data_IF_915513692748
#
_entry.id   IF_915513692748
#
_cell.length_a   1.000
_cell.length_b   1.000
_cell.length_c   1.000
_cell.angle_alpha   90.00
_cell.angle_beta   90.00
_cell.angle_gamma   90.00
#
_symmetry.space_group_name_H-M   'P 1'
#
loop_
_entity.id
_entity.type
_entity.pdbx_description
1 polymer ?
#
# COMPACT_ATOMS: atom_id res chain seq x y z
N UNK A 1 -16.53 15.81 18.65
CA UNK A 1 -16.90 14.53 18.70
C UNK A 1 -15.68 13.75 19.55
N UNK A 2 -16.00 13.26 20.28
CA UNK A 2 -14.84 12.74 21.82
C UNK A 2 -14.87 10.94 21.32
N UNK A 3 -13.54 10.72 21.14
CA UNK A 3 -13.64 8.95 21.41
C UNK A 3 -12.62 8.30 22.43
N UNK A 4 -13.01 7.59 23.46
CA UNK A 4 -12.54 6.89 24.03
C UNK A 4 -12.18 5.54 24.08
N UNK A 5 -10.68 4.88 24.14
CA UNK A 5 -9.95 3.51 24.20
C UNK A 5 -8.79 3.16 24.41
N UNK A 6 -8.50 2.21 24.03
CA UNK A 6 -7.06 2.39 23.79
C UNK A 6 -6.57 2.47 22.27
N UNK A 7 -5.51 3.69 22.81
CA UNK A 7 -5.18 4.49 21.86
C UNK A 7 -3.79 4.21 21.52
N UNK A 8 -3.10 3.59 20.18
CA UNK A 8 -1.83 3.90 19.76
C UNK A 8 -1.49 4.91 18.47
N UNK A 9 -0.47 5.24 18.94
CA UNK A 9 -0.26 6.90 17.88
C UNK A 9 1.57 6.52 17.39
N UNK A 10 1.75 6.30 16.56
CA UNK A 10 2.69 5.98 15.65
C UNK A 10 3.42 7.02 15.67
N UNK A 11 4.56 7.46 15.72
CA UNK A 11 5.60 8.61 15.57
C UNK A 11 6.73 8.58 14.52
N UNK A 12 7.63 7.00 14.57
CA UNK A 12 8.52 6.75 13.75
C UNK A 12 8.64 5.34 14.12
N UNK A 13 9.42 4.51 12.92
CA UNK A 13 9.93 3.27 13.60
C UNK A 13 9.86 2.23 14.93
N UNK A 14 10.49 2.89 15.84
CA UNK A 14 10.73 2.76 16.71
C UNK A 14 10.12 3.72 18.50
N UNK A 15 9.18 4.50 17.27
CA UNK A 15 8.67 5.66 18.90
C UNK A 15 7.15 5.01 18.43
N UNK A 16 6.14 5.14 19.28
CA UNK A 16 4.84 4.64 19.21
C UNK A 16 4.36 5.42 20.82
N UNK A 17 3.10 6.25 20.47
CA UNK A 17 2.29 6.99 22.15
C UNK A 17 1.39 6.00 22.11
N UNK A 18 1.80 5.41 23.60
CA UNK A 18 0.49 4.81 23.57
C UNK A 18 -0.61 4.98 24.96
N UNK A 19 -1.66 5.09 24.75
CA UNK A 19 -2.73 5.82 26.03
C UNK A 19 -3.67 4.06 26.49
N UNK A 20 -3.46 3.90 27.50
CA UNK A 20 -4.26 3.10 27.58
C UNK A 20 -5.74 2.81 28.03
N UNK A 21 -5.87 3.77 28.39
CA UNK A 21 -7.04 4.53 28.14
C UNK A 21 -7.00 6.24 27.98
N UNK A 22 -7.20 6.68 26.45
CA UNK A 22 -6.97 7.53 25.96
C UNK A 22 -8.35 7.90 25.11
N UNK A 23 -8.44 9.63 24.94
CA UNK A 23 -9.67 10.63 24.68
C UNK A 23 -8.94 11.04 23.03
N UNK A 24 -9.22 11.12 22.07
CA UNK A 24 -9.40 11.48 21.09
C UNK A 24 -10.07 12.06 20.89
N UNK A 25 -9.87 13.47 20.50
CA UNK A 25 -10.80 14.57 20.35
C UNK A 25 -10.91 15.37 19.23
N UNK A 26 -11.68 15.28 18.07
CA UNK A 26 -12.25 15.46 17.13
C UNK A 26 -13.11 16.76 16.95
N UNK A 27 -13.13 18.06 16.01
CA UNK A 27 -13.78 19.02 15.74
C UNK A 27 -13.19 19.21 14.00
N UNK A 28 -14.50 19.32 13.45
CA UNK A 28 -14.50 19.33 11.75
C UNK A 28 -14.03 18.68 11.56
N UNK A 29 -13.79 17.52 11.68
CA UNK A 29 -13.01 16.06 10.76
C UNK A 29 -11.59 16.01 10.99
N UNK A 30 -11.15 17.13 11.79
CA UNK A 30 -9.59 16.98 12.25
C UNK A 30 -9.03 16.90 13.83
N UNK A 31 -8.04 15.92 14.06
CA UNK A 31 -7.64 16.13 15.54
C UNK A 31 -7.44 17.61 15.94
N UNK A 32 -8.04 17.63 17.23
CA UNK A 32 -8.46 19.00 18.18
C UNK A 32 -6.95 18.52 19.18
N UNK A 33 -7.02 17.49 19.91
CA UNK A 33 -6.40 16.58 20.94
C UNK A 33 -6.26 15.40 21.11
N UNK A 34 -5.02 14.81 21.59
CA UNK A 34 -4.83 13.42 22.15
C UNK A 34 -4.53 13.50 23.23
N UNK A 35 -4.82 12.85 24.41
CA UNK A 35 -4.75 12.84 25.41
C UNK A 35 -5.25 11.58 26.30
N UNK A 36 -4.15 11.00 27.60
CA UNK A 36 -4.82 10.41 29.04
C UNK A 36 -5.97 10.54 28.88
N UNK A 37 -6.97 9.73 29.41
CA UNK A 37 -8.52 9.79 29.94
C UNK A 37 -8.55 11.53 31.24
N UNK A 38 -7.61 11.24 32.21
CA UNK A 38 -8.05 12.07 33.23
C UNK A 38 -7.26 13.53 32.33
N UNK A 39 -6.62 13.33 32.25
CA UNK A 39 -6.57 14.78 31.20
C UNK A 39 -7.66 15.49 30.24
N UNK A 40 -7.89 14.95 29.56
CA UNK A 40 -8.46 14.36 28.60
C UNK A 40 -10.43 14.92 29.59
N UNK A 41 -10.39 14.49 30.40
CA UNK A 41 -11.74 14.79 31.66
C UNK A 41 -11.38 15.77 32.24
N UNK A 42 -10.44 16.19 32.79
CA UNK A 42 -10.74 17.66 33.45
C UNK A 42 -10.56 18.99 31.79
N UNK A 43 -10.60 19.01 31.29
CA UNK A 43 -10.10 19.89 30.28
C UNK A 43 -11.65 19.82 29.19
N UNK A 44 -12.28 18.94 29.32
CA UNK A 44 -13.60 18.83 28.00
C UNK A 44 -14.69 17.67 29.05
N UNK A 45 -14.31 17.42 29.80
CA UNK A 45 -15.83 16.89 30.55
C UNK A 45 -17.37 18.26 30.41
N UNK A 46 -16.88 19.57 30.68
CA UNK A 46 -18.14 20.41 30.61
C UNK A 46 -18.92 20.43 28.84
N UNK A 47 -17.87 20.11 27.57
CA UNK A 47 -18.23 19.36 26.64
C UNK A 47 -18.80 18.28 26.24
N UNK A 48 -18.66 17.07 27.36
CA UNK A 48 -19.23 15.97 26.43
C UNK A 48 -19.91 15.52 26.30
N UNK A 49 -21.06 15.39 25.69
CA UNK A 49 -22.28 14.30 25.87
C UNK A 49 -22.45 13.59 25.55
N UNK A 50 -23.58 12.02 25.84
CA UNK A 50 -24.09 11.12 25.27
C UNK A 50 -24.18 10.96 23.34
N UNK A 51 -24.40 12.17 23.04
CA UNK A 51 -24.82 12.30 21.72
C UNK A 51 -23.29 12.65 20.71
N UNK A 52 -22.07 12.88 21.65
CA UNK A 52 -21.03 13.37 20.88
C UNK A 52 -20.11 13.00 21.29
N UNK A 53 -20.31 11.44 22.39
CA UNK A 53 -18.94 11.24 22.96
C UNK A 53 -19.41 9.06 22.24
N UNK A 54 -18.41 8.60 22.27
CA UNK A 54 -18.29 7.37 22.01
C UNK A 54 -17.51 6.67 22.75
N UNK A 55 -17.73 5.99 23.56
CA UNK A 55 -17.02 4.94 24.35
C UNK A 55 -16.52 3.49 23.82
N UNK A 56 -15.48 3.17 23.41
CA UNK A 56 -15.06 2.26 22.55
C UNK A 56 -14.61 0.79 24.02
N UNK A 57 -14.60 1.19 24.40
CA UNK A 57 -13.82 0.78 26.01
C UNK A 57 -12.49 -0.02 25.61
N UNK A 58 -12.22 -1.00 25.81
CA UNK A 58 -10.94 -1.77 25.67
C UNK A 58 -10.51 -1.89 23.78
N UNK A 59 -11.63 -1.46 22.95
CA UNK A 59 -11.13 -1.79 21.48
C UNK A 59 -9.92 -0.57 21.48
N UNK A 60 -8.82 -0.85 20.06
CA UNK A 60 -7.35 -0.13 19.95
C UNK A 60 -8.22 0.80 18.92
N UNK A 61 -7.50 2.12 18.96
CA UNK A 61 -8.44 3.01 18.29
C UNK A 61 -6.54 3.58 17.59
N UNK A 62 -6.53 3.16 16.17
CA UNK A 62 -5.15 3.55 15.35
C UNK A 62 -5.10 4.02 14.09
N UNK A 63 -4.33 4.71 13.82
CA UNK A 63 -4.52 5.70 12.12
C UNK A 63 -4.86 4.41 11.26
N UNK A 64 -6.04 5.28 10.40
CA UNK A 64 -5.98 3.80 9.41
C UNK A 64 -5.04 3.57 8.50
N UNK A 65 -5.06 2.75 7.93
CA UNK A 65 -3.79 1.94 6.71
C UNK A 65 -4.07 2.88 5.68
N UNK A 66 -2.39 3.10 5.16
CA UNK A 66 -1.93 3.29 3.92
C UNK A 66 -1.42 1.91 3.41
N UNK A 67 -1.79 1.51 2.80
CA UNK A 67 -1.27 0.35 1.53
C UNK A 67 -0.74 1.15 0.61
N UNK A 68 0.16 0.97 0.29
CA UNK A 68 1.22 1.47 -0.83
C UNK A 68 1.54 0.72 -1.99
N UNK A 69 0.95 -0.69 -2.23
CA UNK A 69 0.56 -1.24 -3.40
C UNK A 69 -0.18 -2.55 -3.62
N UNK A 70 -1.25 -2.27 -4.15
CA UNK A 70 -2.28 -3.27 -4.33
C UNK A 70 -3.17 -3.73 -6.08
N UNK A 71 -3.54 -4.31 -6.29
CA UNK A 71 -4.06 -4.98 -7.75
C UNK A 71 -5.79 -4.92 -7.07
N UNK A 72 -6.42 -3.55 -7.67
CA UNK A 72 -7.92 -4.18 -7.19
C UNK A 72 -8.53 -5.04 -7.80
N UNK A 73 -7.83 -5.18 -8.91
CA UNK A 73 -8.47 -6.20 -10.56
C UNK A 73 -8.03 -7.53 -10.33
N UNK A 74 -7.48 -7.77 -9.44
CA UNK A 74 -7.09 -9.36 -8.83
C UNK A 74 -7.73 -9.67 -7.76
N UNK A 75 -8.72 -9.22 -7.26
CA UNK A 75 -9.50 -9.49 -5.85
C UNK A 75 -9.74 -11.27 -6.12
N UNK A 76 -10.40 -11.25 -7.09
CA UNK A 76 -10.35 -12.94 -7.73
C UNK A 76 -9.61 -13.98 -7.50
N UNK A 77 -8.29 -13.69 -7.55
CA UNK A 77 -7.30 -14.44 -8.01
C UNK A 77 -6.36 -14.66 -6.87
N UNK A 78 -6.19 -13.80 -6.02
CA UNK A 78 -5.56 -13.86 -4.84
C UNK A 78 -5.07 -14.66 -4.19
N UNK A 79 -6.07 -15.81 -3.51
CA UNK A 79 -5.60 -16.96 -3.24
C UNK A 79 -5.91 -18.54 -4.16
N UNK A 80 -5.47 -18.36 -5.60
CA UNK A 80 -5.61 -19.19 -6.56
C UNK A 80 -3.70 -19.50 -6.04
N UNK A 81 -3.48 -21.01 -6.38
CA UNK A 81 -2.28 -21.43 -6.59
C UNK A 81 -1.11 -20.31 -6.70
N UNK A 82 0.05 -20.29 -6.53
CA UNK A 82 1.07 -19.49 -7.33
C UNK A 82 2.39 -20.47 -7.11
N UNK A 83 3.38 -21.05 -8.32
CA UNK A 83 4.08 -21.67 -8.55
C UNK A 83 5.18 -21.22 -8.96
N UNK A 84 4.92 -19.99 -9.55
CA UNK A 84 6.06 -18.94 -10.31
C UNK A 84 5.06 -17.57 -10.74
N UNK A 85 5.60 -16.26 -10.47
CA UNK A 85 4.97 -14.84 -11.08
C UNK A 85 4.28 -15.11 -12.17
N UNK A 86 5.39 -15.45 -13.08
CA UNK A 86 4.55 -15.34 -14.03
C UNK A 86 3.40 -16.72 -14.85
N UNK A 87 4.13 -17.68 -14.22
CA UNK A 87 3.05 -18.56 -14.54
C UNK A 87 1.43 -18.42 -14.13
N UNK A 88 2.01 -17.90 -12.57
CA UNK A 88 0.45 -17.19 -12.20
C UNK A 88 -0.36 -16.02 -12.76
N UNK A 89 0.59 -14.96 -13.31
CA UNK A 89 0.27 -14.21 -14.27
C UNK A 89 -0.63 -14.47 -15.20
N UNK A 90 -0.23 -15.74 -16.02
CA UNK A 90 -0.83 -16.43 -17.38
C UNK A 90 -2.49 -16.91 -17.23
N UNK A 91 -2.13 -17.52 -16.01
CA UNK A 91 -2.87 -18.37 -15.88
C UNK A 91 -4.43 -17.96 -15.34
N UNK A 92 -3.92 -17.10 -14.03
CA UNK A 92 -4.85 -16.42 -13.47
C UNK A 92 -5.67 -14.99 -13.56
N UNK A 93 -3.98 -14.11 -13.44
CA UNK A 93 -4.40 -12.54 -13.43
C UNK A 93 -4.86 -12.05 -14.84
N UNK A 94 -4.28 -12.67 -15.74
CA UNK A 94 -4.21 -11.95 -17.29
C UNK A 94 -5.94 -12.51 -17.71
N UNK A 95 -6.54 -13.36 -17.58
CA UNK A 95 -7.68 -13.69 -17.61
C UNK A 95 -8.64 -13.05 -17.24
N UNK A 96 -8.45 -12.56 -15.82
CA UNK A 96 -9.18 -11.78 -15.14
C UNK A 96 -9.01 -10.56 -15.06
N UNK A 97 -8.09 -10.31 -15.46
CA UNK A 97 -8.23 -8.49 -16.17
C UNK A 97 -8.62 -8.14 -17.26
N UNK A 98 -8.43 -8.50 -18.49
CA UNK A 98 -9.59 -8.81 -19.34
C UNK A 98 -10.69 -8.69 -18.95
N UNK A 99 -11.26 -9.13 -18.19
CA UNK A 99 -12.85 -9.26 -17.63
C UNK A 99 -13.02 -7.97 -17.63
N UNK A 100 -12.32 -7.01 -17.16
CA UNK A 100 -12.79 -5.35 -16.88
C UNK A 100 -12.72 -4.25 -18.12
N UNK A 101 -12.33 -4.96 -19.11
CA UNK A 101 -13.11 -4.40 -20.17
C UNK A 101 -14.31 -4.40 -20.69
N UNK A 102 -15.15 -4.89 -19.55
CA UNK A 102 -16.80 -4.52 -18.98
C UNK A 102 -17.18 -3.65 -18.18
N UNK A 103 -17.85 -2.26 -18.65
CA UNK A 103 -18.20 -1.52 -17.84
C UNK A 103 -19.24 -1.85 -16.87
N UNK A 104 -19.59 -2.88 -16.75
CA UNK A 104 -20.80 -2.93 -15.53
C UNK A 104 -19.58 -4.09 -14.71
N UNK A 105 -19.49 -5.29 -15.14
CA UNK A 105 -18.50 -5.74 -14.40
C UNK A 105 -17.09 -5.23 -14.01
N UNK A 106 -16.57 -4.12 -14.18
CA UNK A 106 -16.00 -3.08 -13.63
C UNK A 106 -16.19 -2.67 -12.60
N UNK A 107 -17.44 -2.00 -12.42
CA UNK A 107 -18.45 -1.13 -11.98
C UNK A 107 -18.82 -2.49 -10.40
N UNK A 108 -19.57 -3.16 -10.49
CA UNK A 108 -19.69 -4.49 -9.71
C UNK A 108 -18.33 -4.95 -9.25
N UNK A 109 -17.34 -5.00 -9.13
CA UNK A 109 -16.33 -5.39 -8.75
C UNK A 109 -15.51 -4.07 -7.66
N UNK A 110 -15.71 -2.93 -8.22
CA UNK A 110 -14.95 -1.61 -7.98
C UNK A 110 -15.72 -2.03 -6.35
N UNK A 111 -16.84 -1.51 -6.35
CA UNK A 111 -18.32 -1.41 -5.43
C UNK A 111 -17.71 -2.50 -4.49
N UNK A 112 -17.74 -3.81 -4.70
CA UNK A 112 -17.57 -4.39 -3.37
C UNK A 112 -15.68 -4.81 -3.07
N UNK A 113 -15.17 -4.25 -4.30
CA UNK A 113 -13.26 -4.52 -3.60
C UNK A 113 -13.63 -3.37 -2.81
N UNK A 114 -14.00 -1.63 -2.82
CA UNK A 114 -13.76 -0.58 -2.03
C UNK A 114 -14.20 -0.77 -0.87
N UNK A 115 -15.51 -1.74 -0.81
CA UNK A 115 -16.12 -1.67 0.37
C UNK A 115 -15.57 -2.62 1.24
N UNK A 116 -14.75 -4.00 0.98
CA UNK A 116 -13.76 -4.56 1.86
C UNK A 116 -12.60 -3.68 1.93
N UNK A 117 -11.80 -2.84 1.18
CA UNK A 117 -11.15 -2.17 1.90
C UNK A 117 -11.12 -1.28 2.74
N UNK A 118 -11.98 -0.76 3.06
CA UNK A 118 -12.58 0.16 3.72
C UNK A 118 -12.99 -0.66 5.40
N UNK A 119 -13.90 -1.86 4.97
CA UNK A 119 -13.89 -2.95 6.17
C UNK A 119 -11.71 -3.32 7.20
N UNK A 120 -11.09 -3.40 5.86
CA UNK A 120 -9.86 -3.96 6.40
C UNK A 120 -9.52 -3.09 7.32
N UNK A 121 -9.67 -1.19 6.83
CA UNK A 121 -9.31 -0.51 7.89
C UNK A 121 -8.04 0.37 6.51
N UNK A 122 -8.37 0.46 5.80
CA UNK A 122 -7.08 0.82 4.33
C UNK A 122 -8.21 2.42 4.28
N UNK A 123 -7.32 3.28 4.60
CA UNK A 123 -7.71 4.54 4.15
C UNK A 123 -7.13 5.51 2.81
N UNK A 124 -5.96 4.70 2.62
CA UNK A 124 -5.46 5.68 1.67
C UNK A 124 -4.29 4.56 0.79
N UNK A 125 -3.16 5.09 -0.20
CA UNK A 125 -2.31 4.14 -0.89
C UNK A 125 -2.25 4.44 -2.36
N UNK A 126 -1.21 3.13 -2.57
CA UNK A 126 -1.04 3.42 -4.36
C UNK A 126 -1.90 2.05 -5.12
N UNK A 127 -2.53 2.43 -5.84
CA UNK A 127 -3.44 1.41 -6.11
C UNK A 127 -3.19 1.05 -8.05
N UNK A 128 -3.03 -0.21 -8.00
CA UNK A 128 -2.52 -0.77 -9.96
C UNK A 128 -4.17 -0.96 -9.93
N UNK A 129 -5.00 -0.67 -11.35
CA UNK A 129 -5.91 -0.99 -12.07
C UNK A 129 -5.45 -1.79 -13.38
N UNK A 130 -6.62 -2.12 -13.89
CA UNK A 130 -6.20 -3.08 -15.39
C UNK A 130 -5.92 -1.64 -16.48
N UNK A 131 -5.73 -2.14 -18.05
CA UNK A 131 -5.40 -1.03 -18.85
C UNK A 131 -6.31 -0.40 -18.88
N UNK A 132 -8.05 -1.27 -18.71
CA UNK A 132 -9.18 -0.22 -19.52
C UNK A 132 -9.54 1.10 -18.42
N UNK A 133 -9.97 1.94 -19.46
CA UNK A 133 -10.17 3.40 -19.00
C UNK A 133 -11.43 2.85 -17.97
N UNK A 134 -11.87 2.30 -18.09
CA UNK A 134 -13.82 2.09 -17.36
C UNK A 134 -13.37 1.27 -16.00
N UNK A 135 -12.10 0.31 -15.82
CA UNK A 135 -11.97 -0.10 -14.43
C UNK A 135 -11.11 1.07 -14.10
N UNK A 136 -10.15 1.71 -14.30
CA UNK A 136 -9.98 2.99 -13.65
C UNK A 136 -11.11 3.98 -13.08
N UNK A 137 -12.01 4.32 -13.94
CA UNK A 137 -13.24 4.66 -13.62
C UNK A 137 -14.16 4.48 -12.94
N UNK A 138 -14.38 2.51 -12.91
CA UNK A 138 -15.30 2.31 -11.88
C UNK A 138 -14.26 2.75 -10.44
N UNK A 139 -12.77 2.30 -10.12
CA UNK A 139 -12.38 2.70 -8.68
C UNK A 139 -12.49 4.02 -8.34
N UNK A 140 -12.21 4.67 -8.77
CA UNK A 140 -11.96 6.31 -8.67
C UNK A 140 -13.15 6.89 -8.15
N UNK A 141 -14.99 6.42 -8.74
CA UNK A 141 -16.21 6.40 -8.19
C UNK A 141 -16.33 6.12 -6.77
N UNK A 142 -15.52 4.79 -6.63
CA UNK A 142 -16.04 3.88 -5.20
C UNK A 142 -14.97 4.09 -4.48
N UNK A 143 -13.74 4.43 -4.64
CA UNK A 143 -12.79 4.34 -3.48
C UNK A 143 -13.01 5.72 -2.65
N UNK A 144 -12.99 5.45 -1.11
CA UNK A 144 -13.22 6.44 -0.20
C UNK A 144 -11.69 6.68 0.67
N UNK A 145 -11.03 7.76 0.57
CA UNK A 145 -9.62 7.89 1.33
C UNK A 145 -8.57 8.44 0.32
N UNK A 146 -7.38 8.54 0.37
CA UNK A 146 -6.48 9.12 -0.40
C UNK A 146 -5.38 8.27 -0.92
N UNK A 147 -6.60 8.01 -2.16
CA UNK A 147 -5.51 7.36 -2.72
C UNK A 147 -5.16 7.67 -4.31
N UNK A 148 -4.02 7.11 -5.02
CA UNK A 148 -3.41 7.46 -6.18
C UNK A 148 -3.75 6.16 -6.94
N UNK A 149 -4.31 5.98 -7.86
CA UNK A 149 -4.64 5.04 -9.34
C UNK A 149 -4.41 5.03 -10.26
N UNK A 150 -3.67 3.99 -11.06
CA UNK A 150 -3.07 4.14 -12.39
C UNK A 150 -3.86 2.84 -12.97
N UNK A 151 -3.88 3.36 -14.28
CA UNK A 151 -4.28 2.43 -15.04
C UNK A 151 -3.04 1.40 -15.34
N UNK A 152 -2.96 0.45 -15.04
CA UNK A 152 -1.34 -0.64 -16.17
C UNK A 152 -1.39 -0.27 -17.59
N UNK A 153 0.00 -0.20 -17.82
CA UNK A 153 0.33 -0.06 -19.59
C UNK A 153 0.90 -1.51 -19.81
N UNK A 154 0.53 -2.01 -20.72
CA UNK A 154 1.12 -3.39 -21.29
C UNK A 154 1.32 -3.06 -22.85
N UNK A 155 2.25 -2.75 -23.55
CA UNK A 155 2.42 -2.56 -24.90
C UNK A 155 3.22 -3.46 -25.70
N UNK A 156 3.67 -4.59 -24.88
CA UNK A 156 4.72 -5.72 -25.28
C UNK A 156 4.15 -6.94 -24.23
N UNK A 157 4.99 -8.16 -24.67
CA UNK A 157 5.05 -9.50 -23.94
C UNK A 157 3.93 -9.77 -23.25
N UNK A 158 2.70 -9.37 -23.69
CA UNK A 158 1.07 -9.57 -22.98
C UNK A 158 0.07 -9.89 -23.90
N UNK A 159 -0.63 -10.57 -23.36
CA UNK A 159 -2.13 -11.10 -23.92
C UNK A 159 -2.50 -10.20 -24.97
N UNK A 160 -2.72 -10.42 -26.47
CA UNK A 160 -3.23 -9.94 -27.34
C UNK A 160 -4.59 -8.43 -26.47
N UNK A 161 -5.11 -9.41 -26.42
CA UNK A 161 -6.45 -8.32 -25.60
C UNK A 161 -6.04 -7.47 -24.59
N UNK A 162 -5.18 -7.73 -24.00
CA UNK A 162 -4.06 -6.71 -22.84
C UNK A 162 -2.95 -6.19 -23.10
N UNK A 163 -3.22 -5.91 -24.71
CA UNK A 163 -2.24 -5.59 -25.15
C UNK A 163 -2.37 -3.81 -26.15
N UNK A 164 -1.94 -2.81 -25.26
CA UNK A 164 -2.37 -1.45 -26.45
C UNK A 164 -0.97 -0.97 -27.49
N UNK A 165 -1.47 0.17 -28.10
CA UNK A 165 -0.22 0.72 -28.96
C UNK A 165 0.48 1.59 -28.31
N UNK A 166 1.76 2.01 -28.62
CA UNK A 166 2.13 3.06 -27.75
C UNK A 166 1.62 4.45 -27.73
N UNK A 167 1.27 4.96 -28.91
CA UNK A 167 -0.07 6.00 -29.15
C UNK A 167 -0.93 5.96 -28.30
N UNK A 168 -1.86 4.51 -28.25
CA UNK A 168 -3.14 4.72 -27.62
C UNK A 168 -2.24 4.58 -25.59
N UNK A 169 -1.75 3.99 -25.41
CA UNK A 169 -1.54 4.09 -24.09
C UNK A 169 -0.63 5.48 -23.70
N UNK A 170 0.02 6.30 -24.33
CA UNK A 170 0.39 7.79 -23.86
C UNK A 170 -1.16 8.75 -24.28
N UNK A 171 -2.32 8.28 -25.30
CA UNK A 171 -3.04 9.29 -26.03
C UNK A 171 -3.99 8.91 -24.59
N UNK A 172 -4.31 7.47 -23.53
CA UNK A 172 -5.08 7.12 -22.56
C UNK A 172 -4.59 8.23 -21.36
N UNK A 173 -3.19 7.98 -21.42
CA UNK A 173 -2.54 8.54 -20.15
C UNK A 173 -2.71 9.93 -20.36
N UNK A 174 -2.71 10.48 -21.47
CA UNK A 174 -2.85 12.43 -21.01
C UNK A 174 -4.24 12.25 -20.92
N UNK A 175 -5.11 11.88 -21.15
CA UNK A 175 -6.58 12.21 -20.97
C UNK A 175 -6.85 11.90 -19.75
N UNK A 176 -6.25 10.61 -19.23
CA UNK A 176 -6.46 10.08 -17.36
C UNK A 176 -5.19 11.29 -16.68
N UNK A 177 -4.61 11.72 -16.85
CA UNK A 177 -3.98 12.80 -16.12
C UNK A 177 -4.84 13.93 -15.80
N UNK A 178 -5.35 14.70 -17.32
CA UNK A 178 -6.38 15.38 -17.25
C UNK A 178 -7.61 15.37 -16.51
N UNK A 179 -8.23 14.28 -16.54
CA UNK A 179 -9.55 13.53 -15.69
C UNK A 179 -9.23 13.78 -14.46
N UNK A 180 -8.30 13.03 -13.96
CA UNK A 180 -7.98 12.94 -12.61
C UNK A 180 -6.74 13.85 -11.55
N UNK A 181 -5.91 14.14 -12.71
CA UNK A 181 -4.91 15.16 -12.06
C UNK A 181 -3.85 14.25 -10.93
N UNK A 182 -3.74 14.99 -10.12
CA UNK A 182 -2.24 14.42 -9.37
C UNK A 182 -3.02 12.95 -8.43
N UNK A 183 -4.52 12.25 -8.55
CA UNK A 183 -5.25 11.38 -8.23
C UNK A 183 -4.59 10.24 -9.67
N UNK A 184 -4.33 10.60 -10.61
CA UNK A 184 -3.94 9.70 -11.45
C UNK A 184 -2.53 8.77 -10.84
N UNK A 185 -1.97 7.88 -11.15
CA UNK A 185 -0.65 7.41 -10.82
C UNK A 185 -0.16 6.70 -12.54
N UNK A 186 1.11 7.18 -13.15
CA UNK A 186 1.38 6.57 -14.52
C UNK A 186 2.08 4.94 -13.83
N UNK A 187 1.43 4.43 -14.34
CA UNK A 187 1.71 3.06 -13.75
C UNK A 187 2.13 1.79 -14.90
N UNK A 188 3.08 2.12 -15.85
CA UNK A 188 3.58 0.55 -16.70
C UNK A 188 3.88 -0.29 -15.08
N UNK A 189 3.14 -1.60 -15.94
CA UNK A 189 3.42 -2.79 -14.89
C UNK A 189 4.25 -3.06 -14.60
N UNK A 190 5.12 -3.53 -15.77
CA UNK A 190 6.80 -3.65 -15.34
C UNK A 190 7.96 -3.25 -16.63
N UNK A 191 9.19 -3.51 -16.71
CA UNK A 191 9.63 -3.40 -17.94
C UNK A 191 9.17 -4.48 -18.83
N UNK A 192 8.94 -5.86 -18.36
CA UNK A 192 8.48 -7.14 -19.26
C UNK A 192 7.74 -6.18 -20.34
N UNK A 193 6.17 -5.63 -19.62
CA UNK A 193 5.66 -5.41 -20.40
C UNK A 193 5.07 -3.93 -21.14
N UNK A 194 6.20 -3.21 -21.38
CA UNK A 194 5.93 -2.09 -21.42
C UNK A 194 7.33 -1.18 -22.25
N UNK A 195 7.06 -1.01 -23.45
CA UNK A 195 8.45 0.08 -23.88
C UNK A 195 9.25 1.23 -23.33
N UNK A 196 10.34 1.11 -23.97
CA UNK A 196 11.33 2.57 -23.30
C UNK A 196 10.55 3.58 -23.42
N UNK A 197 9.96 3.66 -24.64
CA UNK A 197 9.40 4.71 -25.54
C UNK A 197 8.10 5.31 -24.57
N UNK A 198 7.27 4.41 -24.35
CA UNK A 198 6.03 4.43 -23.29
C UNK A 198 6.37 5.20 -22.25
N UNK A 199 7.30 4.44 -21.80
CA UNK A 199 7.91 4.74 -20.47
C UNK A 199 8.25 6.06 -20.31
N UNK A 200 9.13 6.44 -21.11
CA UNK A 200 9.94 7.70 -21.18
C UNK A 200 8.86 8.53 -21.63
N UNK A 201 8.22 8.54 -22.20
CA UNK A 201 7.18 9.79 -22.58
C UNK A 201 5.87 10.04 -21.51
N UNK A 202 5.33 8.84 -21.29
CA UNK A 202 4.68 9.01 -19.79
C UNK A 202 5.40 9.30 -18.49
N UNK A 203 6.75 8.94 -18.27
CA UNK A 203 7.32 9.44 -17.21
C UNK A 203 6.97 11.02 -17.11
N UNK A 204 7.38 11.52 -18.61
CA UNK A 204 7.27 13.41 -18.66
C UNK A 204 6.27 13.49 -18.63
N UNK A 205 5.18 13.12 -19.21
CA UNK A 205 3.34 13.44 -18.62
C UNK A 205 3.35 13.70 -17.37
N UNK A 206 3.77 12.79 -16.62
CA UNK A 206 3.68 12.45 -15.31
C UNK A 206 4.36 13.52 -14.36
N UNK A 207 5.47 13.26 -14.72
CA UNK A 207 6.39 14.70 -13.99
C UNK A 207 5.80 15.87 -14.49
N UNK A 208 5.23 16.13 -15.54
CA UNK A 208 4.26 17.56 -15.95
C UNK A 208 3.51 17.91 -14.62
N UNK A 209 2.41 17.30 -14.63
CA UNK A 209 1.44 16.87 -13.72
C UNK A 209 1.50 16.61 -12.08
N UNK A 210 2.83 16.75 -12.23
CA UNK A 210 3.52 16.02 -11.07
C UNK A 210 2.32 14.73 -10.10
N UNK A 211 1.96 14.08 -10.95
CA UNK A 211 1.34 12.96 -10.66
C UNK A 211 3.02 11.87 -10.22
N UNK A 212 2.13 10.67 -9.67
CA UNK A 212 3.17 9.76 -8.64
C UNK A 212 3.22 8.92 -10.16
N UNK A 213 4.74 8.03 -10.09
CA UNK A 213 4.56 6.69 -10.86
C UNK A 213 4.52 5.61 -10.24
N UNK A 214 4.26 4.67 -10.31
CA UNK A 214 4.48 3.38 -10.00
C UNK A 214 4.79 1.93 -11.02
N UNK A 215 5.52 1.27 -10.66
CA UNK A 215 6.07 -0.39 -11.29
C UNK A 215 6.61 -1.25 -10.67
N UNK A 216 6.56 -2.32 -10.66
CA UNK A 216 7.61 -3.15 -10.38
C UNK A 216 8.94 -3.16 -10.50
N UNK A 217 9.78 -3.60 -9.42
CA UNK A 217 11.17 -3.57 -9.44
C UNK A 217 11.88 -4.95 -8.45
N UNK A 218 12.63 -5.39 -9.65
CA UNK A 218 13.34 -6.65 -8.75
C UNK A 218 12.87 -7.41 -8.00
N UNK A 219 11.60 -8.08 -8.10
CA UNK A 219 10.93 -9.17 -7.28
C UNK A 219 11.64 -10.22 -7.05
N UNK A 220 12.21 -11.04 -8.23
CA UNK A 220 12.55 -12.60 -8.42
C UNK A 220 13.79 -12.48 -9.52
N UNK A 221 14.99 -13.40 -9.13
CA UNK A 221 15.97 -13.13 -10.25
C UNK A 221 15.55 -13.35 -11.11
N UNK A 222 13.77 -14.86 -12.03
CA UNK A 222 14.18 -14.71 -13.24
C UNK A 222 13.25 -13.71 -14.07
N UNK A 223 12.50 -12.72 -13.17
CA UNK A 223 12.27 -11.64 -13.43
C UNK A 223 13.28 -10.83 -14.08
N UNK A 224 14.40 -10.95 -13.22
CA UNK A 224 15.51 -9.49 -13.53
C UNK A 224 16.26 -10.00 -14.79
N UNK A 225 16.29 -11.65 -14.56
CA UNK A 225 16.98 -12.40 -15.69
C UNK A 225 16.16 -12.00 -17.37
N UNK A 226 15.03 -12.34 -17.16
CA UNK A 226 14.11 -11.89 -18.73
C UNK A 226 14.32 -10.72 -18.76
N UNK A 227 13.83 -9.34 -18.24
CA UNK A 227 13.68 -8.17 -18.21
C UNK A 227 14.87 -7.94 -19.06
N UNK A 228 16.23 -7.95 -18.40
CA UNK A 228 17.33 -8.03 -18.94
C UNK A 228 17.97 -8.81 -20.39
N UNK A 229 17.16 -9.84 -20.71
CA UNK A 229 17.28 -10.45 -22.21
C UNK A 229 16.61 -9.83 -22.71
N UNK A 230 15.46 -9.30 -22.85
CA UNK A 230 14.61 -8.60 -23.35
C UNK A 230 15.38 -6.76 -23.89
N UNK A 231 15.80 -6.29 -22.88
CA UNK A 231 15.81 -5.15 -22.84
C UNK A 231 17.44 -4.94 -23.29
N UNK A 232 18.06 -5.56 -23.49
CA UNK A 232 20.05 -5.83 -24.08
C UNK A 232 19.58 -5.91 -25.65
N UNK A 233 18.65 -6.30 -25.85
CA UNK A 233 18.17 -6.37 -27.68
C UNK A 233 17.45 -5.18 -28.02
N UNK A 234 17.21 -4.63 -27.25
CA UNK A 234 16.57 -2.83 -27.89
C UNK A 234 17.75 -1.98 -28.09
N UNK A 235 17.87 -0.63 -28.88
CA UNK A 235 18.38 0.25 -29.11
C UNK A 235 18.71 1.09 -28.05
N UNK A 236 19.93 1.21 -27.95
CA UNK A 236 20.28 2.64 -26.64
C UNK A 236 20.19 1.52 -25.33
N UNK A 237 20.03 -0.23 -24.91
CA UNK A 237 19.97 -0.70 -23.85
C UNK A 237 20.71 -1.86 -23.89
N UNK A 238 21.39 -2.00 -24.85
CA UNK A 238 22.23 -2.95 -24.78
C UNK A 238 23.22 -3.02 -23.82
N UNK A 239 23.86 -2.41 -23.27
CA UNK A 239 25.09 -2.22 -22.12
C UNK A 239 24.02 -1.97 -20.44
N UNK A 240 23.45 -1.82 -20.69
CA UNK A 240 22.15 -2.41 -19.37
C UNK A 240 22.43 -3.29 -18.18
N UNK A 241 23.05 -2.78 -17.04
CA UNK A 241 23.92 -3.79 -16.37
C UNK A 241 22.85 -4.38 -15.06
N UNK A 242 21.39 -3.70 -15.29
CA UNK A 242 20.71 -3.88 -14.06
C UNK A 242 19.20 -3.13 -14.67
N UNK A 243 18.39 -4.17 -13.52
CA UNK A 243 16.80 -3.76 -13.81
C UNK A 243 16.81 -2.01 -13.63
N UNK A 244 17.31 -1.33 -12.42
CA UNK A 244 16.93 -0.41 -12.04
C UNK A 244 17.22 1.00 -13.00
N UNK A 245 18.55 0.11 -13.99
CA UNK A 245 19.29 1.03 -14.90
C UNK A 245 17.88 1.53 -16.00
N UNK A 246 17.40 0.61 -16.39
CA UNK A 246 16.29 0.71 -17.07
C UNK A 246 15.57 2.23 -16.63
N UNK A 247 14.91 2.45 -15.86
CA UNK A 247 13.91 2.90 -14.82
C UNK A 247 14.19 4.13 -14.76
N UNK A 248 15.95 4.16 -14.96
CA UNK A 248 16.55 5.46 -14.67
C UNK A 248 16.65 6.14 -16.11
N UNK A 249 17.07 5.52 -17.55
CA UNK A 249 16.97 6.12 -18.32
C UNK A 249 15.60 6.18 -19.39
N UNK A 250 14.90 5.48 -18.21
CA UNK A 250 13.11 5.96 -18.82
C UNK A 250 12.56 7.00 -18.29
N UNK A 251 13.33 7.87 -17.17
CA UNK A 251 13.12 8.58 -16.39
C UNK A 251 11.50 8.22 -15.33
N UNK A 252 11.65 6.80 -14.63
CA UNK A 252 11.06 6.37 -14.06
C UNK A 252 11.29 6.36 -12.52
N UNK A 253 12.35 7.19 -12.57
CA UNK A 253 12.96 7.39 -11.04
C UNK A 253 12.42 8.80 -10.61
N UNK A 254 12.29 9.39 -9.68
CA UNK A 254 12.21 10.35 -8.43
C UNK A 254 11.32 10.35 -7.49
N UNK A 255 11.33 11.08 -6.65
CA UNK A 255 11.02 11.71 -5.63
C UNK A 255 9.40 11.31 -5.59
N UNK A 256 8.40 10.79 -6.64
CA UNK A 256 7.47 10.47 -7.08
C UNK A 256 7.26 9.36 -7.80
N UNK A 257 8.18 8.72 -7.35
CA UNK A 257 7.91 7.23 -7.82
C UNK A 257 8.09 6.38 -6.72
N UNK A 258 7.62 4.97 -7.25
CA UNK A 258 6.66 3.77 -6.17
C UNK A 258 7.58 2.64 -7.04
N UNK A 259 8.58 1.85 -6.74
CA UNK A 259 8.92 0.82 -7.04
C UNK A 259 8.43 -0.42 -5.94
N UNK A 260 7.73 -0.96 -6.21
CA UNK A 260 7.17 -2.39 -5.65
C UNK A 260 8.21 -3.45 -5.54
N UNK A 261 8.75 -4.07 -4.34
CA UNK A 261 9.31 -5.06 -4.39
C UNK A 261 10.66 -4.68 -3.80
N UNK A 262 11.20 -4.49 -4.65
CA UNK A 262 13.09 -4.15 -4.35
C UNK A 262 13.68 -5.28 -3.47
N UNK A 263 13.46 -6.66 -3.82
CA UNK A 263 13.80 -7.71 -3.26
C UNK A 263 15.19 -8.25 -3.63
N UNK A 264 15.76 -7.97 -4.74
CA UNK A 264 17.32 -7.99 -5.14
C UNK A 264 17.72 -6.99 -5.90
N UNK A 265 17.61 -5.53 -4.96
CA UNK A 265 18.66 -5.12 -5.14
C UNK A 265 19.77 -5.02 -4.85
N UNK A 266 20.82 -4.58 -5.92
CA UNK A 266 22.44 -4.57 -5.50
C UNK A 266 22.68 -3.02 -4.74
N UNK A 267 23.80 -3.12 -4.00
CA UNK A 267 24.06 -1.86 -3.25
C UNK A 267 24.35 -0.65 -4.73
N UNK A 268 24.54 -0.91 -5.72
CA UNK A 268 24.96 0.40 -6.38
C UNK A 268 23.39 1.09 -7.19
N UNK A 269 22.57 -0.77 -6.85
CA UNK A 269 21.14 0.20 -7.46
C UNK A 269 20.38 1.02 -5.97
N UNK A 270 21.02 0.87 -4.93
CA UNK A 270 20.18 1.24 -3.36
C UNK A 270 20.76 2.85 -3.51
N UNK A 271 22.12 2.92 -4.44
CA UNK A 271 22.71 4.17 -4.23
C UNK A 271 21.90 4.95 -5.42
N UNK A 272 21.09 4.88 -6.35
CA UNK A 272 20.53 5.34 -7.83
C UNK A 272 19.64 5.97 -6.78
N UNK A 273 18.79 4.86 -6.38
CA UNK A 273 17.20 4.97 -5.83
C UNK A 273 17.17 6.06 -5.02
N UNK A 274 18.40 6.18 -4.38
CA UNK A 274 18.66 6.80 -3.14
C UNK A 274 18.63 8.92 -3.82
N UNK A 275 20.13 8.32 -5.06
CA UNK A 275 19.96 9.80 -5.58
C UNK A 275 18.84 10.58 -6.33
N UNK A 276 17.94 9.25 -6.75
CA UNK A 276 16.64 9.77 -7.35
C UNK A 276 15.62 10.60 -6.28
N UNK A 277 15.43 9.86 -4.99
CA UNK A 277 14.62 9.94 -3.77
C UNK A 277 13.60 8.75 -4.25
N UNK A 278 13.83 7.61 -5.07
CA UNK A 278 12.95 7.00 -5.07
C UNK A 278 12.02 6.08 -3.88
N UNK A 279 11.06 6.05 -3.91
CA UNK A 279 10.71 5.35 -2.71
C UNK A 279 10.39 3.42 -2.94
N UNK A 280 10.45 2.57 -2.06
CA UNK A 280 10.64 0.98 -2.32
C UNK A 280 9.46 1.00 -1.47
N UNK A 281 8.07 0.13 -2.26
CA UNK A 281 7.24 -0.27 -1.40
C UNK A 281 7.62 -1.74 -0.89
N UNK A 282 7.30 -2.50 -0.09
CA UNK A 282 8.00 -3.76 -0.08
C UNK A 282 6.35 -4.66 0.40
N UNK A 283 5.95 -5.74 -0.15
CA UNK A 283 5.03 -6.86 -0.32
C UNK A 283 5.21 -7.59 0.72
N UNK A 284 5.37 -7.77 2.06
CA UNK A 284 5.58 -8.86 2.80
C UNK A 284 4.94 -10.65 2.31
N UNK A 285 3.74 -10.40 1.84
CA UNK A 285 2.82 -11.41 1.99
C UNK A 285 2.53 -11.98 0.65
N UNK A 286 3.21 -11.22 -0.36
CA UNK A 286 2.99 -11.30 -1.91
C UNK A 286 4.80 -12.15 -1.78
N UNK A 287 5.97 -11.56 -0.76
CA UNK A 287 6.82 -12.07 -1.29
C UNK A 287 7.40 -12.81 -0.40
N UNK A 288 6.11 -13.58 0.42
CA UNK A 288 6.36 -14.76 1.41
C UNK A 288 6.62 -16.04 0.97
N UNK A 289 7.31 -17.05 1.39
CA UNK A 289 7.42 -18.76 0.34
C UNK A 289 6.28 -18.93 0.32
N UNK A 290 6.04 -20.04 -0.77
CA UNK A 290 5.27 -19.82 -1.35
C UNK A 290 3.96 -21.34 -0.44
N UNK A 291 4.56 -21.55 0.34
CA UNK A 291 3.57 -22.58 1.71
C UNK A 291 2.78 -21.71 2.21
N UNK A 292 3.20 -20.17 2.62
CA UNK A 292 2.77 -19.09 3.49
C UNK A 292 2.01 -17.86 2.47
N UNK A 293 1.67 -18.59 1.22
CA UNK A 293 0.67 -18.36 -0.07
C UNK A 293 1.67 -17.03 -0.65
N UNK A 294 2.52 -16.86 -0.40
CA UNK A 294 3.35 -15.84 -1.28
C UNK A 294 3.81 -16.24 -2.78
N UNK A 295 4.71 -15.71 -3.70
CA UNK A 295 4.91 -16.08 -4.68
C UNK A 295 6.82 -16.59 -5.08
N UNK A 296 7.42 -16.81 -2.91
CA UNK A 296 8.39 -16.98 -2.84
C UNK A 296 9.97 -16.13 -3.16
N UNK A 297 9.42 -14.94 -3.39
CA UNK A 297 10.14 -14.11 -4.05
C UNK A 297 11.41 -13.47 -3.27
N UNK A 298 11.46 -13.93 -2.16
CA UNK A 298 12.75 -13.86 -0.79
C UNK A 298 12.57 -13.08 0.11
N UNK A 299 13.21 -12.81 0.83
CA UNK A 299 13.30 -11.73 2.14
C UNK A 299 14.02 -10.37 1.83
N UNK A 300 13.16 -9.01 1.88
CA UNK A 300 13.24 -7.69 2.10
C UNK A 300 14.11 -7.40 2.92
N UNK A 301 15.77 -7.02 2.66
CA UNK A 301 16.95 -7.16 3.44
C UNK A 301 16.81 -4.98 3.74
N UNK A 302 15.67 -4.94 4.90
CA UNK A 302 15.04 -3.49 4.64
C UNK A 302 16.29 -3.03 5.74
N UNK A 303 17.26 -3.61 6.37
CA UNK A 303 18.18 -2.62 7.03
C UNK A 303 19.20 -2.30 6.16
N UNK A 304 19.75 -2.92 4.81
CA UNK A 304 20.19 -2.50 3.86
C UNK A 304 19.86 -1.13 3.40
N UNK A 305 17.98 -0.95 3.38
CA UNK A 305 17.73 -0.15 2.57
C UNK A 305 17.56 1.02 3.73
N UNK A 306 17.65 1.02 4.99
CA UNK A 306 17.29 2.24 5.71
C UNK A 306 18.82 2.53 6.14
N UNK A 307 19.86 1.46 5.62
CA UNK A 307 21.57 2.05 5.86
C UNK A 307 21.80 2.82 4.56
N UNK A 308 21.23 2.81 3.37
CA UNK A 308 21.13 3.20 2.69
C UNK A 308 20.12 5.13 2.31
N UNK A 309 19.49 4.91 3.61
CA UNK A 309 18.12 6.33 3.91
C UNK A 309 17.53 6.45 2.44
N UNK A 310 16.95 5.29 2.55
CA UNK A 310 15.88 4.93 0.80
C UNK A 310 14.46 5.32 1.67
N UNK A 311 13.62 5.79 1.35
CA UNK A 311 12.29 5.65 2.26
C UNK A 311 11.44 4.56 1.69
N UNK A 312 10.88 3.85 2.40
CA UNK A 312 9.98 2.83 2.24
C UNK A 312 9.01 2.41 2.86
N UNK A 313 7.71 2.07 2.79
CA UNK A 313 6.36 1.41 3.38
C UNK A 313 5.83 0.24 2.79
N UNK A 314 4.76 -0.35 3.56
CA UNK A 314 4.35 -1.61 3.08
C UNK A 314 3.19 -1.71 2.12
N UNK A 315 2.80 -2.33 1.52
CA UNK A 315 1.88 -2.78 0.51
C UNK A 315 1.25 -4.40 0.66
N UNK A 316 0.35 -4.49 0.48
CA UNK A 316 -0.48 -6.07 0.61
C UNK A 316 -0.13 -6.72 -0.62
N UNK A 317 -0.16 -5.84 -2.34
CA UNK A 317 -0.23 -6.72 -3.09
C UNK A 317 -1.01 -7.32 -3.12
N UNK A 318 -2.49 -6.92 -3.07
CA UNK A 318 -3.68 -8.14 -3.43
C UNK A 318 -3.20 -7.78 -5.34
N UNK A 319 -4.18 -8.87 -5.51
CA UNK A 319 -3.32 -10.50 -5.99
C UNK A 319 -2.48 -11.20 -5.69
N UNK A 320 -1.02 -10.57 -5.87
CA UNK A 320 0.06 -11.50 -4.90
C UNK A 320 0.01 -12.08 -3.38
N UNK A 321 -0.50 -10.81 -2.65
CA UNK A 321 -1.02 -11.30 -1.48
C UNK A 321 -2.07 -11.49 -0.98
N UNK A 322 -2.88 -12.67 -0.26
CA UNK A 322 -3.79 -13.15 -0.14
C UNK A 322 -4.86 -12.38 0.38
N UNK A 323 -4.54 -11.48 1.39
CA UNK A 323 -5.71 -10.65 2.08
C UNK A 323 -5.37 -9.53 2.38
N UNK A 324 -6.55 -8.64 2.13
CA UNK A 324 -6.57 -7.40 2.48
C UNK A 324 -6.07 -6.32 3.30
N UNK A 325 -5.80 -7.45 4.49
CA UNK A 325 -5.44 -6.72 6.09
C UNK A 325 -4.55 -6.13 5.95
N UNK A 326 -3.75 -5.02 6.57
CA UNK A 326 -2.46 -4.37 6.54
C UNK A 326 -1.80 -5.44 7.98
N UNK A 327 -2.49 -5.44 8.25
CA UNK A 327 -2.54 -6.63 10.16
C UNK A 327 -1.64 -7.88 9.31
N UNK A 328 -2.20 -8.77 7.96
CA UNK A 328 -1.84 -9.59 7.82
C UNK A 328 0.00 -9.08 7.24
N UNK A 329 0.06 -8.21 6.38
CA UNK A 329 1.19 -7.86 6.27
C UNK A 329 1.90 -7.57 6.81
N UNK A 330 1.90 -6.90 8.36
CA UNK A 330 2.73 -6.44 9.23
C UNK A 330 3.40 -7.79 10.30
N UNK A 331 1.81 -8.74 10.02
CA UNK A 331 2.68 -9.84 11.10
C UNK A 331 3.49 -10.62 9.53
N UNK A 332 3.27 -11.31 8.36
CA UNK A 332 4.17 -11.46 7.25
C UNK A 332 5.83 -10.91 7.47
N UNK A 333 5.70 -9.33 7.72
CA UNK A 333 6.98 -8.49 7.59
C UNK A 333 7.71 -9.42 9.02
N UNK A 334 7.13 -8.85 10.02
CA UNK A 334 8.11 -9.54 11.13
C UNK A 334 7.83 -11.29 11.69
N UNK A 335 7.42 -11.68 11.13
CA UNK A 335 7.57 -13.34 11.18
C UNK A 335 8.64 -13.56 10.06
N UNK A 336 8.80 -12.93 9.17
CA UNK A 336 9.71 -13.87 7.70
C UNK A 336 11.15 -13.18 8.28
N UNK A 337 11.40 -12.28 9.02
CA UNK A 337 12.24 -11.33 9.49
C UNK A 337 12.59 -12.56 10.97
N UNK A 338 12.18 -12.78 11.77
CA UNK A 338 12.18 -13.34 12.43
C UNK A 338 12.40 -14.82 12.88
N UNK A 339 12.11 -15.64 11.59
CA UNK A 339 12.57 -16.79 11.18
C UNK A 339 13.87 -16.79 10.70
N UNK A 340 14.52 -15.28 10.12
CA UNK A 340 16.12 -15.29 9.92
C UNK A 340 17.28 -14.43 11.00
N UNK A 341 16.35 -14.46 12.68
CA UNK A 341 16.98 -14.27 13.57
C UNK A 341 17.38 -12.22 13.49
N UNK A 342 16.53 -11.62 12.72
CA UNK A 342 16.27 -10.35 12.70
C UNK A 342 15.16 -9.35 13.74
N UNK A 343 15.46 -9.26 14.90
CA UNK A 343 14.72 -8.97 16.07
C UNK A 343 14.07 -7.47 15.38
N UNK A 344 14.91 -6.69 14.89
CA UNK A 344 14.72 -5.26 14.90
C UNK A 344 13.17 -5.00 13.99
N UNK A 345 12.99 -6.05 13.23
CA UNK A 345 11.53 -6.48 12.55
C UNK A 345 10.56 -6.17 13.51
N UNK A 346 10.24 -5.21 14.25
CA UNK A 346 8.83 -4.68 15.52
C UNK A 346 7.43 -4.86 14.67
N UNK A 347 6.79 -5.17 15.37
CA UNK A 347 5.00 -4.95 15.08
C UNK A 347 4.95 -3.34 15.41
N UNK A 348 5.66 -2.29 16.15
CA UNK A 348 5.97 -0.86 16.25
C UNK A 348 6.76 -0.67 14.89
N UNK A 349 7.35 -1.21 14.41
CA UNK A 349 7.77 -0.43 13.02
C UNK A 349 7.09 -0.82 11.94
N UNK A 350 6.58 -1.82 11.83
CA UNK A 350 5.41 -2.23 10.91
C UNK A 350 4.21 -1.22 10.60
N UNK A 351 3.58 -1.21 12.38
CA UNK A 351 2.69 -0.25 12.01
C UNK A 351 2.47 1.31 11.74
N UNK A 352 4.00 1.85 11.90
CA UNK A 352 4.53 3.29 11.04
C UNK A 352 4.58 3.04 10.19
N UNK A 353 5.08 1.48 9.43
CA UNK A 353 5.60 1.69 7.71
C UNK A 353 3.97 1.29 7.15
N UNK A 354 3.10 0.70 7.56
CA UNK A 354 1.20 0.55 7.27
C UNK A 354 1.02 1.98 6.98
N UNK A 355 0.89 3.44 7.75
CA UNK A 355 0.33 4.46 8.46
C UNK A 355 1.07 5.29 8.06
N UNK A 356 2.11 5.90 9.14
CA UNK A 356 2.65 7.56 8.69
C UNK A 356 3.92 7.40 7.67
N UNK A 357 4.15 6.31 7.57
CA UNK A 357 5.80 6.19 6.25
C UNK A 357 4.73 6.03 5.11
N UNK A 358 3.62 5.47 4.81
CA UNK A 358 2.94 5.79 3.40
C UNK A 358 2.13 7.14 3.12
N UNK A 359 1.53 7.60 4.06
CA UNK A 359 1.15 9.32 4.46
C UNK A 359 2.22 9.87 3.73
N UNK A 360 3.65 9.82 4.63
CA UNK A 360 4.42 10.94 4.21
C UNK A 360 5.11 10.78 2.66
N UNK A 361 5.05 9.45 2.37
CA UNK A 361 5.81 9.08 0.76
C UNK A 361 4.50 9.40 -0.25
N UNK A 362 2.99 9.78 0.06
CA UNK A 362 2.20 10.27 -0.50
C UNK A 362 1.97 11.62 -1.09
N UNK A 363 3.15 12.44 0.35
CA UNK A 363 2.97 13.78 0.80
C UNK A 363 2.06 14.42 1.82
N UNK A 364 1.43 13.36 2.34
CA UNK A 364 0.61 13.84 3.00
C UNK A 364 0.47 13.98 4.60
N UNK A 365 1.82 13.76 4.63
CA UNK A 365 2.38 13.60 6.06
C UNK A 365 1.94 14.40 7.50
N UNK A 366 1.69 15.58 6.79
CA UNK A 366 1.05 16.77 7.04
C UNK A 366 0.05 17.03 7.46
N UNK A 367 -1.10 15.96 7.34
CA UNK A 367 -2.23 16.02 6.98
C UNK A 367 -2.76 14.59 7.93
N UNK A 368 -2.15 13.49 7.70
CA UNK A 368 -2.91 12.41 7.86
C UNK A 368 -1.11 11.10 8.16
N UNK A 369 -2.21 9.84 8.39
CA UNK A 369 -1.08 8.35 9.10
C UNK A 369 -0.57 8.84 10.38
N UNK A 370 -0.93 9.67 11.12
CA UNK A 370 -1.24 9.32 13.07
C UNK A 370 -1.95 10.70 13.56
N UNK A 371 -1.90 10.87 14.87
CA UNK A 371 -2.63 11.37 15.61
C UNK A 371 -2.06 12.93 16.12
N UNK A 372 -1.25 13.54 15.16
CA UNK A 372 -0.90 15.15 15.52
C UNK A 372 -1.85 15.78 15.30
N UNK A 373 -1.67 17.45 16.12
CA UNK A 373 -3.06 17.71 15.96
C UNK A 373 -3.00 18.15 14.73
N UNK A 374 -4.20 18.72 14.06
CA UNK A 374 -4.82 19.40 12.88
C UNK A 374 -4.64 18.57 11.75
N UNK A 375 -4.28 17.19 12.03
CA UNK A 375 -4.43 16.40 11.10
C UNK A 375 -5.67 15.89 11.01
N UNK A 376 -6.04 15.40 9.63
CA UNK A 376 -7.73 14.67 9.73
C UNK A 376 -7.58 12.92 10.61
N UNK A 377 -8.60 13.34 11.17
CA UNK A 377 -9.22 12.48 11.83
C UNK A 377 -9.64 11.28 11.37
N UNK A 378 -8.18 10.26 10.98
CA UNK A 378 -8.62 8.98 9.79
C UNK A 378 -8.44 8.13 10.70
N UNK A 379 -8.92 7.21 11.32
CA UNK A 379 -8.72 6.02 12.27
C UNK A 379 -9.16 4.56 12.04
N UNK A 380 -9.10 3.91 12.62
CA UNK A 380 -9.91 2.91 12.77
C UNK A 380 -10.15 2.04 14.01
N UNK A 381 -10.83 1.27 14.63
CA UNK A 381 -11.39 0.79 15.68
C UNK A 381 -11.25 -0.92 15.40
N UNK A 382 -10.60 -1.46 16.47
CA UNK A 382 -10.14 -2.56 15.92
C UNK A 382 -11.26 -3.49 17.89
N UNK A 383 -12.05 -4.06 17.68
CA UNK A 383 -12.24 -5.36 19.30
C UNK A 383 -11.18 -5.83 19.97
N UNK A 384 -10.84 -5.53 21.37
CA UNK A 384 -10.14 -6.54 21.63
C UNK A 384 -11.02 -6.89 22.76
N UNK A 385 -10.46 -7.89 23.55
CA UNK A 385 -10.89 -8.81 24.58
C UNK A 385 -10.46 -8.24 26.12
N UNK A 386 -10.85 -7.65 27.27
CA UNK A 386 -10.02 -6.96 28.11
C UNK A 386 -8.41 -7.81 28.54
N UNK A 387 -8.32 -9.08 28.15
CA UNK A 387 -7.54 -9.61 28.68
C UNK A 387 -5.90 -8.91 27.34
N UNK A 388 -6.13 -8.56 26.63
CA UNK A 388 -5.62 -8.00 25.35
C UNK A 388 -5.22 -6.91 25.61
N UNK A 389 -4.97 -6.11 26.97
CA UNK A 389 -4.24 -4.95 26.97
C UNK A 389 -2.89 -6.05 26.97
N UNK A 390 -1.91 -4.85 26.97
CA UNK A 390 -0.55 -4.78 26.84
C UNK A 390 0.15 -3.96 28.31
N UNK A 391 1.48 -3.68 28.15
CA UNK A 391 2.31 -2.83 28.69
C UNK A 391 2.93 -1.89 27.86
N UNK A 392 2.75 -2.42 26.58
CA UNK A 392 3.39 -1.52 25.70
C UNK A 392 2.90 -1.50 23.93
N UNK A 393 3.27 -0.62 23.38
CA UNK A 393 2.42 -0.69 22.34
C UNK A 393 2.91 -2.04 21.30
N UNK A 394 4.40 -2.12 21.33
CA UNK A 394 4.28 -3.88 20.71
C UNK A 394 3.84 -5.36 21.00
N UNK A 395 3.78 -5.14 22.56
CA UNK A 395 2.62 -6.74 23.53
C UNK A 395 1.23 -6.55 23.05
N UNK A 396 1.09 -5.49 22.75
CA UNK A 396 -0.44 -5.29 22.66
C UNK A 396 -0.71 -5.92 20.76
N UNK A 397 -0.01 -5.06 19.93
CA UNK A 397 0.28 -5.63 18.45
C UNK A 397 0.51 -6.84 18.22
N UNK A 398 1.41 -7.66 18.78
CA UNK A 398 2.03 -8.77 19.22
C UNK A 398 0.77 -9.65 19.52
N UNK A 399 -0.13 -9.66 20.28
CA UNK A 399 -1.42 -9.99 21.38
C UNK A 399 -2.34 -10.15 19.89
N UNK A 400 -2.76 -8.87 19.37
CA UNK A 400 -4.01 -8.65 18.44
C UNK A 400 -3.24 -9.66 16.69
N UNK A 401 -2.20 -9.45 16.84
CA UNK A 401 -1.68 -10.19 15.32
C UNK A 401 -1.44 -11.93 15.54
N UNK A 402 -1.02 -12.20 16.85
CA UNK A 402 -0.62 -13.15 17.46
C UNK A 402 -2.35 -14.31 17.35
N UNK A 403 -3.20 -13.39 17.33
CA UNK A 403 -4.49 -14.69 17.62
C UNK A 403 -4.81 -15.44 16.64
N UNK A 404 -4.77 -14.49 15.23
CA UNK A 404 -5.31 -15.37 13.99
C UNK A 404 -4.09 -15.97 13.25
N UNK A 405 -2.91 -16.25 13.39
CA UNK A 405 -1.60 -16.63 12.50
C UNK A 405 -2.66 -17.97 12.10
N UNK A 406 -3.28 -18.87 12.65
CA UNK A 406 -3.69 -19.95 12.40
C UNK A 406 -4.77 -19.69 11.16
N UNK A 407 -5.38 -18.34 11.31
CA UNK A 407 -6.67 -18.44 10.98
C UNK A 407 -6.82 -16.81 9.98
N UNK A 408 -5.58 -16.69 9.12
CA UNK A 408 -5.49 -15.60 8.41
C UNK A 408 -6.35 -14.88 7.60
N UNK A 409 -7.44 -15.39 6.87
CA UNK A 409 -8.57 -15.06 6.63
C UNK A 409 -9.43 -14.09 7.28
N UNK A 410 -8.71 -14.47 8.64
CA UNK A 410 -10.20 -13.08 9.79
C UNK A 410 -9.47 -12.19 10.01
N UNK A 411 -8.12 -11.62 9.49
CA UNK A 411 -7.64 -10.15 9.74
C UNK A 411 -8.45 -9.64 8.60
N UNK A 412 -8.86 -9.84 7.48
CA UNK A 412 -9.62 -8.83 6.45
C UNK A 412 -11.08 -8.54 7.31
N UNK A 413 -11.55 -9.14 8.51
CA UNK A 413 -12.67 -8.86 9.75
C UNK A 413 -12.47 -7.94 11.11
N UNK A 414 -11.06 -8.04 11.47
CA UNK A 414 -10.60 -7.49 12.41
C UNK A 414 -11.19 -6.36 13.03
N UNK A 415 -11.22 -5.18 12.05
CA UNK A 415 -11.78 -3.66 12.16
C UNK A 415 -13.21 -4.02 12.27
N UNK A 416 -13.78 -2.94 13.38
CA UNK A 416 -14.82 -2.62 12.87
C UNK A 416 -15.78 -1.20 12.65
N UNK A 417 -14.81 -0.47 12.80
CA UNK A 417 -14.84 0.39 12.19
C UNK A 417 -14.08 1.32 11.63
N UNK A 418 -13.97 2.30 10.71
CA UNK A 418 -13.36 2.83 9.81
C UNK A 418 -13.78 4.04 9.34
N UNK A 419 -12.75 5.27 9.92
CA UNK A 419 -13.40 6.56 10.02
C UNK A 419 -12.53 7.40 9.43
N UNK A 420 -13.21 8.26 7.83
CA UNK A 420 -11.98 8.92 7.19
C UNK A 420 -12.55 10.89 7.24
N UNK A 421 -11.61 11.56 7.62
CA UNK A 421 -12.17 12.75 8.22
C UNK A 421 -12.99 12.81 8.99
N UNK A 422 -12.90 12.19 10.35
CA UNK A 422 -13.93 11.84 11.57
C UNK A 422 -15.79 11.41 10.77
N UNK A 423 -16.10 10.71 9.48
CA UNK A 423 -17.01 10.39 9.11
C UNK A 423 -16.69 8.69 9.23
N UNK A 424 -17.43 7.80 9.46
CA UNK A 424 -17.83 6.77 9.78
C UNK A 424 -17.80 6.52 7.92
N UNK A 425 -16.86 5.58 7.23
CA UNK A 425 -17.00 5.28 5.91
C UNK A 425 -17.16 3.64 6.08
N UNK A 426 -16.89 2.66 7.08
CA UNK A 426 -17.59 1.59 7.31
C UNK A 426 -17.41 1.39 8.99
N UNK A 427 -18.91 0.66 9.18
CA UNK A 427 -19.27 0.22 10.36
C UNK A 427 -19.80 -1.01 10.44
#
# INVERSE_FOLDING_TARGET
MFYKGVILNPKTDTKCDYFPQGLLVVKEGKIKDLLPIEKGLKKYSSQMTKTNTKDFGHSLILPGFFDMHFHWVQDEVREMPKDSLLEWLEKYTFPTEMKFANKKYAKDKAKKFFKKLASAGTIGGACYSSIHEVALDAAMSEVKGDFVIGNVLMNMYSPEKLTQTEDDSLALTKKLIKKYGKRHCFTPRFAITTTPKVMKKGSQMADKANCFKQTHLSETPAEIDFVLSIYRKIPGFEKVSNYTEIYQKTGMLGKRSLMGHGIHLSSNELKVLKKTKTSIIHCPTSNAPIKDKGLGSGLFDFKKVEKAKITWALGSDIGGGPFLSMFDVMRSFVDQNKKKNITDATYVMALYRSTLAGAKILGLGKSAGNFEKEKDANFIVVPMKKNMTGRNPEEILQKIIGQYKLKRSLYDHLVSMTYFKGLAIFK
#
